data_IF_940380770110
#
_entry.id   IF_940380770110
#
_cell.length_a   1.000
_cell.length_b   1.000
_cell.length_c   1.000
_cell.angle_alpha   90.00
_cell.angle_beta   90.00
_cell.angle_gamma   90.00
#
_symmetry.space_group_name_H-M   'P 1'
#
loop_
_entity.id
_entity.type
_entity.pdbx_description
1 polymer ?
#
# COMPACT_ATOMS: atom_id res chain seq x y z
N UNK A 1 -30.26 -19.47 -0.05
CA UNK A 1 -29.24 -20.47 -0.16
C UNK A 1 -27.77 -20.25 -0.11
N UNK A 2 -27.25 -21.06 1.14
CA UNK A 2 -25.60 -20.63 1.43
C UNK A 2 -24.81 -21.15 0.29
N UNK A 3 -23.78 -20.72 -0.07
CA UNK A 3 -22.98 -21.33 -1.02
C UNK A 3 -22.45 -22.23 -0.67
N UNK A 4 -21.89 -23.40 -2.24
CA UNK A 4 -21.27 -24.34 -2.29
C UNK A 4 -20.06 -23.90 -2.06
N UNK A 5 -19.40 -23.07 -2.48
CA UNK A 5 -17.95 -22.99 -3.09
C UNK A 5 -17.50 -21.61 -2.51
N UNK A 6 -16.70 -21.49 -1.78
CA UNK A 6 -16.48 -19.92 -1.11
C UNK A 6 -14.59 -20.32 -1.91
N UNK A 7 -14.36 -18.83 -2.47
CA UNK A 7 -13.14 -18.78 -3.09
C UNK A 7 -12.47 -17.24 -2.75
N UNK A 8 -11.24 -17.91 -1.88
CA UNK A 8 -10.73 -16.10 -1.62
C UNK A 8 -9.87 -16.22 -2.60
N UNK A 9 -9.35 -15.21 -3.31
CA UNK A 9 -8.24 -14.51 -4.12
C UNK A 9 -7.53 -12.86 -3.68
N UNK A 10 -6.42 -13.19 -3.59
CA UNK A 10 -5.89 -11.99 -3.04
C UNK A 10 -4.59 -12.09 -2.27
N UNK A 11 -3.87 -11.43 -1.78
CA UNK A 11 -2.72 -11.21 -1.40
C UNK A 11 -2.49 -10.50 0.21
N UNK A 12 -1.44 -10.20 0.61
CA UNK A 12 -1.11 -9.98 2.47
C UNK A 12 -2.17 -10.03 3.12
N UNK A 13 -1.75 -9.07 4.39
CA UNK A 13 -2.67 -9.02 5.62
C UNK A 13 -3.86 -9.11 5.69
N UNK A 14 -4.90 -8.74 4.64
CA UNK A 14 -6.48 -8.31 4.75
C UNK A 14 -6.84 -10.05 4.27
N UNK A 15 -5.82 -10.27 3.26
CA UNK A 15 -6.39 -11.64 2.64
C UNK A 15 -6.36 -12.57 3.49
N UNK A 16 -4.98 -12.87 4.36
CA UNK A 16 -5.13 -14.05 5.57
C UNK A 16 -6.03 -13.60 7.00
N UNK A 17 -6.27 -12.30 6.98
CA UNK A 17 -6.87 -12.57 8.30
C UNK A 17 -8.60 -12.61 7.71
N UNK A 18 -8.95 -12.40 6.33
CA UNK A 18 -10.15 -13.44 5.89
C UNK A 18 -10.32 -14.34 5.83
N UNK A 19 -9.62 -15.30 5.47
CA UNK A 19 -9.21 -16.55 5.22
C UNK A 19 -9.12 -17.12 6.78
N UNK A 20 -8.37 -16.55 7.97
CA UNK A 20 -8.60 -17.00 9.65
C UNK A 20 -9.87 -17.58 9.94
N UNK A 21 -11.03 -16.14 9.15
CA UNK A 21 -12.06 -16.47 9.79
C UNK A 21 -13.09 -17.42 8.96
N UNK A 22 -12.94 -17.55 7.72
CA UNK A 22 -13.18 -18.70 7.09
C UNK A 22 -13.00 -20.02 7.17
N UNK A 23 -11.74 -20.55 7.66
CA UNK A 23 -11.56 -21.90 8.09
C UNK A 23 -12.22 -23.01 8.42
N UNK A 24 -13.73 -22.50 8.80
CA UNK A 24 -14.63 -23.20 9.58
C UNK A 24 -15.42 -24.24 8.49
N UNK A 25 -15.21 -23.35 6.86
CA UNK A 25 -15.51 -23.38 5.84
C UNK A 25 -14.76 -24.49 4.98
N UNK A 26 -13.82 -25.08 5.83
CA UNK A 26 -13.29 -26.41 4.70
C UNK A 26 -14.79 -27.57 5.16
N UNK A 27 -14.55 -28.42 3.67
CA UNK A 27 -13.83 -28.53 2.85
C UNK A 27 -13.78 -27.60 1.35
N UNK A 28 -15.11 -26.73 1.65
CA UNK A 28 -16.24 -25.45 0.58
C UNK A 28 -14.83 -24.21 0.40
N UNK A 29 -13.75 -24.29 0.66
CA UNK A 29 -12.77 -23.66 0.77
C UNK A 29 -11.66 -23.38 -0.15
N UNK A 30 -11.45 -22.50 -1.09
CA UNK A 30 -10.75 -22.45 -2.35
C UNK A 30 -9.62 -21.11 -2.27
N UNK A 31 -7.89 -21.38 -1.47
CA UNK A 31 -7.39 -20.17 -2.02
C UNK A 31 -6.62 -19.85 -3.15
N UNK A 32 -6.71 -19.01 -3.66
CA UNK A 32 -5.94 -18.17 -4.96
C UNK A 32 -5.15 -17.30 -4.75
N UNK A 33 -3.41 -16.74 -5.37
CA UNK A 33 -3.00 -15.59 -5.82
C UNK A 33 -3.45 -15.45 -7.12
N UNK A 34 -3.31 -14.25 -7.47
CA UNK A 34 -2.61 -14.03 -8.96
C UNK A 34 -1.33 -13.09 -8.89
N UNK A 35 -0.04 -13.22 -9.79
CA UNK A 35 0.66 -13.02 -9.61
C UNK A 35 1.75 -12.41 -8.08
N UNK A 36 1.20 -13.95 -7.01
CA UNK A 36 1.71 -13.60 -6.14
C UNK A 36 2.87 -13.26 -5.62
N UNK A 37 3.61 -12.84 -4.70
CA UNK A 37 5.54 -12.22 -4.27
C UNK A 37 5.84 -13.76 -3.94
N UNK A 38 7.02 -14.25 -4.01
CA UNK A 38 8.03 -15.06 -3.52
C UNK A 38 7.58 -15.49 -1.45
N UNK A 39 7.67 -14.45 -0.96
CA UNK A 39 6.78 -14.54 0.31
C UNK A 39 5.26 -14.65 0.89
N UNK A 40 4.83 -15.00 -0.27
CA UNK A 40 3.31 -15.14 -0.30
C UNK A 40 3.16 -15.44 1.02
N UNK A 41 2.04 -14.72 2.44
CA UNK A 41 2.11 -15.26 3.37
C UNK A 41 0.84 -16.35 3.44
N UNK A 42 -0.21 -16.05 2.57
CA UNK A 42 -1.36 -17.04 2.06
C UNK A 42 -1.19 -18.69 1.74
N UNK A 43 0.09 -18.54 0.75
CA UNK A 43 0.77 -19.80 0.62
C UNK A 43 1.45 -20.68 1.54
N UNK A 44 2.05 -20.24 2.64
CA UNK A 44 3.18 -20.37 3.55
C UNK A 44 1.60 -20.92 4.58
N UNK A 45 0.54 -20.08 4.75
CA UNK A 45 -0.34 -19.91 5.57
C UNK A 45 -1.24 -21.51 5.47
N UNK A 46 -1.68 -21.42 4.59
CA UNK A 46 -2.53 -22.48 3.69
C UNK A 46 -1.85 -23.88 3.54
N UNK A 47 -0.37 -23.97 3.38
CA UNK A 47 0.55 -24.83 3.51
C UNK A 47 0.76 -25.57 4.45
N UNK A 48 1.17 -25.23 6.07
CA UNK A 48 1.07 -24.91 7.31
C UNK A 48 -0.58 -25.51 7.69
N UNK A 49 -1.94 -25.11 7.40
CA UNK A 49 -2.98 -25.72 7.76
C UNK A 49 -3.50 -26.78 6.75
N UNK A 50 -2.33 -27.12 6.08
CA UNK A 50 -2.98 -28.28 4.76
C UNK A 50 -4.22 -27.63 3.99
N UNK A 51 -4.47 -26.40 3.65
CA UNK A 51 -5.38 -26.38 2.82
C UNK A 51 -5.27 -26.28 1.24
N UNK A 52 -5.93 -26.25 0.65
CA UNK A 52 -5.99 -26.21 -0.97
C UNK A 52 -4.80 -24.56 -1.12
N UNK A 53 -4.10 -24.44 -1.84
CA UNK A 53 -3.70 -23.33 -2.50
C UNK A 53 -3.35 -23.03 -3.42
N UNK A 54 -3.62 -21.90 -4.71
CA UNK A 54 -3.67 -22.09 -6.42
C UNK A 54 -2.91 -20.90 -6.40
N UNK A 55 -1.56 -20.90 -7.38
CA UNK A 55 -0.70 -19.76 -7.71
C UNK A 55 -1.39 -19.54 -8.72
N UNK A 56 -1.91 -18.03 -9.50
CA UNK A 56 -1.07 -18.28 -10.78
C UNK A 56 -0.55 -16.83 -11.44
N UNK A 57 0.29 -16.77 -12.29
CA UNK A 57 1.12 -15.97 -12.79
C UNK A 57 0.25 -14.85 -13.93
N UNK A 58 -0.26 -15.88 -14.51
CA UNK A 58 -1.15 -15.24 -16.03
C UNK A 58 -2.73 -15.19 -15.86
N UNK A 59 -2.90 -13.73 -15.92
CA UNK A 59 -4.69 -13.52 -15.77
C UNK A 59 -5.41 -14.13 -16.55
N UNK A 60 -4.99 -15.08 -18.11
CA UNK A 60 -5.87 -16.29 -18.28
C UNK A 60 -6.41 -17.39 -17.26
N UNK A 61 -4.92 -17.78 -17.24
CA UNK A 61 -5.15 -18.42 -16.43
C UNK A 61 -5.74 -18.78 -14.95
N UNK A 62 -5.99 -18.00 -14.11
CA UNK A 62 -6.98 -17.24 -13.41
C UNK A 62 -8.74 -16.96 -14.19
N UNK A 63 -8.91 -16.93 -15.04
CA UNK A 63 -10.29 -16.59 -15.78
C UNK A 63 -10.38 -18.22 -16.09
N UNK A 64 -9.61 -18.96 -16.50
CA UNK A 64 -10.07 -20.31 -17.36
C UNK A 64 -10.45 -20.83 -16.11
N UNK A 65 -9.77 -20.84 -14.82
CA UNK A 65 -9.99 -21.32 -13.34
C UNK A 65 -11.30 -21.44 -12.96
N UNK A 66 -11.66 -19.96 -12.82
CA UNK A 66 -12.89 -19.58 -12.46
C UNK A 66 -14.66 -19.90 -13.22
N UNK A 67 -13.81 -20.03 -14.78
CA UNK A 67 -14.47 -20.66 -15.97
C UNK A 67 -14.86 -22.17 -15.58
N UNK A 68 -14.02 -22.93 -15.09
CA UNK A 68 -14.14 -24.46 -14.91
C UNK A 68 -14.82 -24.75 -13.47
N UNK A 69 -15.04 -23.64 -13.12
CA UNK A 69 -16.07 -23.77 -12.04
C UNK A 69 -17.12 -23.78 -12.07
N UNK A 70 -17.88 -23.84 -12.95
CA UNK A 70 -19.30 -23.27 -13.80
C UNK A 70 -19.81 -24.49 -14.37
N UNK A 71 -18.62 -25.64 -14.90
CA UNK A 71 -18.82 -26.39 -15.95
C UNK A 71 -19.01 -28.01 -15.16
N UNK A 72 -18.09 -27.68 -14.19
CA UNK A 72 -18.68 -29.17 -13.17
C UNK A 72 -19.12 -29.11 -12.41
N UNK A 73 -20.24 -28.21 -11.64
CA UNK A 73 -21.71 -28.21 -11.05
C UNK A 73 -22.71 -27.97 -11.99
N UNK A 74 -23.38 -29.09 -11.10
CA UNK A 74 -24.80 -28.85 -11.67
C UNK A 74 -25.36 -27.49 -11.38
N UNK A 75 -26.51 -26.98 -12.56
CA UNK A 75 -27.49 -25.68 -12.49
C UNK A 75 -27.84 -25.20 -11.11
N UNK A 76 -27.27 -25.05 -10.47
CA UNK A 76 -28.12 -24.45 -8.94
C UNK A 76 -26.35 -24.37 -7.86
N UNK A 77 -25.59 -25.11 -8.09
CA UNK A 77 -24.67 -24.50 -7.04
C UNK A 77 -24.42 -22.92 -7.47
N UNK A 78 -24.10 -22.29 -6.40
CA UNK A 78 -23.20 -20.74 -6.21
C UNK A 78 -22.19 -20.81 -5.65
N UNK A 79 -21.21 -19.71 -6.30
CA UNK A 79 -19.91 -19.47 -5.51
C UNK A 79 -19.83 -18.25 -5.27
N UNK A 80 -19.45 -18.62 -3.82
CA UNK A 80 -18.71 -16.88 -3.54
C UNK A 80 -17.25 -16.14 -3.54
N UNK A 81 -16.72 -15.69 -4.38
CA UNK A 81 -15.44 -14.97 -4.23
C UNK A 81 -15.19 -13.84 -3.77
N UNK A 82 -14.54 -14.03 -2.46
CA UNK A 82 -13.85 -13.21 -2.23
C UNK A 82 -12.65 -12.39 -2.91
N UNK A 83 -12.58 -11.09 -3.21
CA UNK A 83 -11.34 -10.56 -3.81
C UNK A 83 -10.90 -9.41 -2.42
N UNK A 84 -9.62 -9.57 -1.62
CA UNK A 84 -9.04 -8.53 -1.22
C UNK A 84 -7.52 -8.38 -1.42
N UNK A 85 -7.24 -7.01 -1.50
CA UNK A 85 -5.83 -6.70 -1.82
C UNK A 85 -5.57 -7.45 -3.22
N UNK A 86 -5.72 -7.45 -4.63
CA UNK A 86 -6.28 -8.44 -5.31
C UNK A 86 -6.21 -7.71 -6.82
N UNK A 87 -5.05 -8.18 -7.77
CA UNK A 87 -4.76 -7.22 -8.95
C UNK A 87 -4.83 -7.99 -10.12
N UNK A 88 -5.64 -8.99 -9.88
CA UNK A 88 -6.53 -9.85 -11.11
C UNK A 88 -7.75 -8.92 -11.61
N UNK A 89 -8.06 -8.13 -12.40
CA UNK A 89 -9.46 -8.00 -12.66
C UNK A 89 -10.31 -8.47 -13.84
N UNK A 90 -11.40 -9.20 -12.86
CA UNK A 90 -12.50 -10.30 -13.33
C UNK A 90 -13.03 -9.60 -14.59
N UNK A 91 -12.48 -10.35 -16.05
CA UNK A 91 -13.54 -10.03 -17.25
C UNK A 91 -15.16 -9.97 -16.89
N UNK A 92 -15.08 -9.45 -18.08
CA UNK A 92 -16.94 -8.76 -18.42
C UNK A 92 -17.36 -10.79 -18.36
N UNK A 93 -17.14 -11.96 -19.32
CA UNK A 93 -17.88 -13.21 -19.34
C UNK A 93 -17.51 -14.03 -17.72
N UNK A 94 -16.84 -13.62 -16.99
CA UNK A 94 -16.29 -14.10 -14.96
C UNK A 94 -18.06 -13.24 -14.36
N UNK A 95 -18.08 -12.02 -14.47
CA UNK A 95 -18.72 -11.00 -13.76
C UNK A 95 -20.23 -11.16 -14.50
N UNK A 96 -20.63 -11.72 -15.82
CA UNK A 96 -22.29 -12.25 -16.03
C UNK A 96 -22.49 -13.62 -15.34
N UNK A 97 -21.32 -13.97 -14.97
CA UNK A 97 -21.63 -15.43 -14.59
C UNK A 97 -23.38 -15.52 -13.66
N UNK A 98 -24.10 -15.81 -13.41
CA UNK A 98 -25.44 -15.90 -12.67
C UNK A 98 -25.04 -16.35 -11.42
N UNK A 99 -24.28 -17.87 -11.27
CA UNK A 99 -23.90 -18.79 -10.29
C UNK A 99 -22.56 -18.21 -9.77
N UNK A 100 -21.83 -17.02 -9.93
CA UNK A 100 -21.07 -16.18 -9.25
C UNK A 100 -21.46 -14.67 -8.49
N UNK A 101 -21.25 -14.95 -7.05
CA UNK A 101 -20.99 -13.60 -6.52
C UNK A 101 -19.65 -13.26 -5.74
N UNK A 102 -19.30 -12.18 -6.61
CA UNK A 102 -18.01 -11.66 -6.46
C UNK A 102 -17.92 -9.83 -6.06
N UNK A 103 -17.77 -10.37 -4.43
CA UNK A 103 -17.05 -8.80 -3.60
C UNK A 103 -15.83 -8.42 -3.43
N UNK A 104 -15.61 -7.36 -3.56
CA UNK A 104 -14.15 -6.61 -3.27
C UNK A 104 -13.88 -6.15 -1.93
N UNK A 105 -13.13 -5.96 -1.78
CA UNK A 105 -12.16 -5.41 -0.57
C UNK A 105 -11.55 -3.92 -1.42
N UNK A 106 -11.93 -2.47 -1.12
CA UNK A 106 -11.63 -1.41 -1.25
C UNK A 106 -11.43 -0.32 -0.43
N UNK A 107 -9.96 0.30 -0.28
CA UNK A 107 -9.51 1.05 0.50
C UNK A 107 -9.73 2.44 0.29
N UNK A 108 -10.74 2.66 0.14
CA UNK A 108 -11.53 4.09 0.03
C UNK A 108 -13.24 3.86 0.29
N UNK A 109 -12.98 5.67 0.66
CA UNK A 109 -14.68 5.59 0.68
C UNK A 109 -15.84 5.78 -0.88
N UNK A 110 -15.81 4.14 -1.24
CA UNK A 110 -16.66 4.44 -2.59
C UNK A 110 -17.37 5.52 -2.71
N UNK A 111 -17.65 6.37 -3.70
CA UNK A 111 -16.75 6.23 -5.22
C UNK A 111 -15.74 6.96 -5.89
N UNK A 112 -15.42 7.71 -3.95
CA UNK A 112 -13.93 8.31 -4.16
C UNK A 112 -12.68 7.21 -4.36
N UNK A 113 -12.10 8.26 -5.26
CA UNK A 113 -10.65 7.19 -5.34
C UNK A 113 -10.67 5.92 -5.75
N UNK A 114 -11.42 5.65 -6.97
CA UNK A 114 -11.41 4.18 -7.65
C UNK A 114 -9.98 3.94 -8.08
N UNK A 115 -9.71 2.68 -8.51
CA UNK A 115 -8.80 2.01 -8.67
C UNK A 115 -7.49 2.07 -7.16
N UNK A 116 -6.29 2.09 -7.82
CA UNK A 116 -5.24 1.68 -6.81
C UNK A 116 -5.02 3.25 -5.94
N UNK A 117 -3.94 2.66 -4.88
CA UNK A 117 -3.66 3.82 -4.37
C UNK A 117 -4.35 4.54 -3.64
N UNK A 118 -5.43 4.81 -3.04
CA UNK A 118 -6.72 5.31 -2.57
C UNK A 118 -6.05 6.47 -1.21
N UNK A 119 -4.92 5.58 -0.57
CA UNK A 119 -5.09 5.91 1.04
C UNK A 119 -3.36 7.10 0.50
N UNK A 120 -2.87 7.03 -0.34
CA UNK A 120 -2.04 8.09 -0.83
C UNK A 120 -2.75 8.99 -1.70
N UNK A 121 -3.36 9.29 -2.03
CA UNK A 121 -4.29 10.00 -2.94
C UNK A 121 -5.47 11.01 -1.78
N UNK A 122 -6.13 10.30 -1.15
CA UNK A 122 -6.84 10.69 0.45
C UNK A 122 -5.95 11.44 1.31
N UNK A 123 -4.61 11.25 1.98
CA UNK A 123 -3.83 12.08 1.94
C UNK A 123 -2.94 12.93 1.54
N UNK A 124 -2.59 13.04 0.02
CA UNK A 124 -2.52 14.30 -0.48
C UNK A 124 -3.39 15.58 -1.07
N UNK A 125 -4.93 15.21 -1.07
CA UNK A 125 -5.73 15.79 -0.90
C UNK A 125 -6.34 16.59 0.63
N UNK A 126 -5.83 16.05 1.54
CA UNK A 126 -5.94 16.54 2.63
C UNK A 126 -7.37 16.47 2.82
N UNK A 127 -7.33 15.32 3.08
CA UNK A 127 -9.06 14.50 3.43
C UNK A 127 -9.15 14.86 4.81
N UNK A 128 -9.91 15.11 5.32
CA UNK A 128 -10.74 14.87 6.70
C UNK A 128 -11.14 13.58 7.25
N UNK A 129 -11.58 12.86 6.48
CA UNK A 129 -12.19 11.77 6.62
C UNK A 129 -11.43 10.79 5.12
N UNK A 130 -11.28 9.37 5.72
CA UNK A 130 -11.10 8.30 4.94
C UNK A 130 -11.87 7.15 5.16
N UNK A 131 -11.47 5.78 4.32
CA UNK A 131 -12.21 4.50 5.34
C UNK A 131 -12.16 3.31 4.18
N UNK A 132 -12.93 2.88 4.30
CA UNK A 132 -13.06 1.12 3.13
C UNK A 132 -14.86 1.05 2.87
N UNK A 133 -14.63 0.17 1.72
CA UNK A 133 -15.68 -0.08 1.19
C UNK A 133 -15.41 -1.69 1.10
N UNK A 134 -16.30 -2.28 1.21
CA UNK A 134 -16.68 -3.77 0.80
C UNK A 134 -18.03 -3.65 -0.30
N UNK A 135 -17.46 -3.99 -1.43
CA UNK A 135 -18.60 -3.62 -2.57
C UNK A 135 -18.43 -5.03 -3.80
N UNK A 136 -19.87 -5.48 -4.22
CA UNK A 136 -19.77 -6.37 -5.49
C UNK A 136 -18.94 -5.76 -6.74
N UNK A 137 -18.47 -6.86 -7.41
CA UNK A 137 -17.36 -6.01 -8.98
C UNK A 137 -18.66 -6.35 -9.51
N UNK A 138 -18.47 -4.97 -10.35
CA UNK A 138 -18.95 -5.06 -11.76
C UNK A 138 -18.49 -4.89 -12.90
N UNK A 139 -18.77 -4.65 -13.97
CA UNK A 139 -18.06 -4.20 -15.13
C UNK A 139 -17.22 -3.19 -15.14
N UNK A 140 -17.90 -2.50 -14.46
CA UNK A 140 -17.05 -1.02 -14.47
C UNK A 140 -16.49 -1.31 -12.97
N UNK A 141 -14.87 -0.77 -13.27
CA UNK A 141 -13.56 -1.03 -12.33
C UNK A 141 -14.76 -0.26 -10.80
N UNK A 142 -14.94 -0.62 -9.59
CA UNK A 142 -15.09 -0.27 -8.27
C UNK A 142 -16.80 0.64 -8.37
N UNK A 143 -17.30 -0.34 -8.82
CA UNK A 143 -18.54 0.54 -9.01
C UNK A 143 -19.49 -0.22 -9.12
N UNK A 144 -19.64 -1.24 -8.29
CA UNK A 144 -20.66 -2.06 -8.17
C UNK A 144 -21.62 -1.75 -6.86
N UNK A 145 -22.73 -2.20 -6.57
CA UNK A 145 -23.37 -2.18 -5.48
C UNK A 145 -22.74 -2.27 -3.85
N UNK A 146 -22.94 -0.83 -3.09
CA UNK A 146 -21.68 -1.33 -1.85
C UNK A 146 -22.82 -2.30 -0.85
N UNK A 147 -21.97 -2.97 0.01
CA UNK A 147 -22.40 -3.97 0.99
C UNK A 147 -21.91 -3.49 2.50
N UNK A 148 -21.15 -2.91 2.49
CA UNK A 148 -20.17 -2.01 3.99
C UNK A 148 -19.68 -0.95 3.38
N UNK A 149 -19.47 0.21 4.52
CA UNK A 149 -19.26 0.89 4.37
C UNK A 149 -18.24 1.34 5.80
N UNK A 150 -17.21 1.51 5.85
CA UNK A 150 -16.67 2.32 7.29
C UNK A 150 -15.65 3.08 7.73
N UNK A 151 -16.22 4.68 7.99
CA UNK A 151 -14.99 5.87 7.88
C UNK A 151 -14.31 5.72 9.00
N UNK A 152 -13.15 6.40 8.50
CA UNK A 152 -11.66 6.45 9.24
C UNK A 152 -11.46 8.66 9.24
N UNK A 153 -11.66 8.92 10.60
CA UNK A 153 -10.71 9.97 10.58
C UNK A 153 -9.61 10.21 10.31
N UNK A 154 -9.23 11.41 9.13
CA UNK A 154 -7.32 10.93 8.82
C UNK A 154 -7.18 11.85 9.30
N UNK A 155 -6.30 11.22 10.42
CA UNK A 155 -5.22 12.16 10.96
C UNK A 155 -4.19 13.21 10.17
N UNK A 156 -3.61 14.13 10.34
CA UNK A 156 -2.43 14.64 9.55
C UNK A 156 -0.99 14.08 9.49
N UNK A 157 -1.00 13.30 10.95
CA UNK A 157 0.23 12.38 11.23
C UNK A 157 0.36 10.85 10.30
N UNK A 158 -0.56 10.54 9.68
CA UNK A 158 -0.36 9.37 9.17
C UNK A 158 0.43 9.66 7.95
N UNK A 159 1.71 8.60 7.77
CA UNK A 159 1.52 8.18 6.52
C UNK A 159 1.28 7.05 6.14
N UNK A 160 1.37 7.07 4.46
CA UNK A 160 0.51 6.36 3.79
C UNK A 160 0.73 4.84 4.66
N UNK A 161 1.72 4.48 4.83
CA UNK A 161 1.78 3.21 5.54
C UNK A 161 1.13 2.82 6.38
N UNK A 162 1.22 3.44 7.31
CA UNK A 162 0.24 3.97 8.19
C UNK A 162 -0.89 3.90 8.06
N UNK A 163 -1.30 4.33 7.38
CA UNK A 163 -3.31 4.66 6.88
C UNK A 163 -3.19 3.42 6.25
N UNK A 164 -2.19 2.62 5.20
CA UNK A 164 -2.86 1.53 4.62
C UNK A 164 -2.85 0.35 6.07
N UNK A 165 -2.13 0.49 6.75
CA UNK A 165 -2.42 -0.58 7.94
C UNK A 165 -3.49 -0.34 8.85
N UNK A 166 -4.11 1.13 9.24
CA UNK A 166 -5.42 0.99 9.70
C UNK A 166 -6.59 1.09 9.05
N UNK A 167 -6.74 1.50 7.30
CA UNK A 167 -7.62 0.54 6.70
C UNK A 167 -7.84 -1.08 6.57
N UNK A 168 -6.39 -1.48 6.61
CA UNK A 168 -6.55 -3.57 6.80
C UNK A 168 -7.55 -3.52 7.99
N UNK A 169 -7.25 -3.28 9.19
CA UNK A 169 -7.84 -3.49 10.36
C UNK A 169 -9.18 -2.83 10.28
N UNK A 170 -9.34 -1.93 9.98
CA UNK A 170 -10.88 -1.42 9.51
C UNK A 170 -11.74 -2.03 8.16
N UNK A 171 -10.91 -2.95 7.89
CA UNK A 171 -11.62 -3.50 6.33
C UNK A 171 -11.96 -5.14 6.81
N UNK A 172 -11.27 -5.75 8.10
CA UNK A 172 -11.07 -7.03 8.55
C UNK A 172 -12.57 -6.75 9.50
N UNK A 173 -12.73 -5.51 10.36
CA UNK A 173 -13.54 -5.36 11.11
C UNK A 173 -14.65 -5.46 10.48
N UNK A 174 -14.67 -4.54 9.16
CA UNK A 174 -16.07 -4.47 8.35
C UNK A 174 -16.72 -5.96 7.99
N UNK A 175 -15.30 -6.45 7.33
CA UNK A 175 -15.96 -8.18 6.69
C UNK A 175 -16.67 -8.74 7.55
N UNK A 176 -15.92 -8.55 9.50
CA UNK A 176 -16.68 -9.60 10.38
C UNK A 176 -18.06 -9.19 10.35
N UNK A 177 -18.70 -7.92 10.42
CA UNK A 177 -19.77 -7.32 10.58
C UNK A 177 -20.61 -8.04 9.29
N UNK A 178 -20.57 -8.23 8.28
CA UNK A 178 -21.14 -8.72 6.95
C UNK A 178 -21.24 -10.46 6.89
N UNK A 179 -20.41 -10.72 7.54
CA UNK A 179 -19.83 -12.62 7.29
C UNK A 179 -20.48 -13.34 7.84
N UNK A 180 -21.50 -13.22 7.96
CA UNK A 180 -23.07 -13.88 8.33
C UNK A 180 -24.09 -13.95 7.60
N UNK A 181 -24.29 -12.47 6.90
CA UNK A 181 -25.38 -12.20 6.35
C UNK A 181 -24.76 -12.62 4.51
N UNK A 182 -23.27 -12.09 4.62
CA UNK A 182 -22.83 -12.54 3.12
C UNK A 182 -22.50 -14.37 2.75
N UNK A 183 -22.57 -15.12 4.27
CA UNK A 183 -22.47 -16.28 3.37
C UNK A 183 -23.82 -16.88 3.27
N UNK A 184 -24.70 -16.44 4.01
CA UNK A 184 -25.97 -17.09 3.70
C UNK A 184 -26.62 -16.33 2.33
N UNK A 185 -26.04 -15.46 2.04
CA UNK A 185 -26.68 -14.32 0.72
C UNK A 185 -28.17 -13.70 1.22
N UNK A 186 -27.79 -13.26 2.44
CA UNK A 186 -28.85 -12.57 3.19
C UNK A 186 -28.57 -10.60 3.30
N UNK A 187 -27.23 -10.61 2.24
CA UNK A 187 -26.82 -9.01 2.44
C UNK A 187 -27.94 -8.08 1.46
N UNK A 188 -28.43 -6.95 1.69
CA UNK A 188 -28.87 -6.19 0.88
C UNK A 188 -28.15 -4.71 0.92
N UNK A 189 -27.12 -4.47 -0.53
CA UNK A 189 -26.49 -4.38 -0.71
C UNK A 189 -27.54 -2.93 -1.75
N UNK A 190 -26.31 -1.68 -0.83
CA UNK A 190 -27.00 -0.41 -1.45
C UNK A 190 -26.49 0.01 -3.12
N UNK A 191 -26.88 0.41 -3.70
CA UNK A 191 -26.88 1.16 -5.03
C UNK A 191 -25.03 2.09 -4.73
N UNK A 192 -24.31 1.47 -5.53
CA UNK A 192 -22.98 2.88 -5.61
C UNK A 192 -23.62 4.14 -5.86
N UNK A 193 -23.79 5.65 -5.91
CA UNK A 193 -23.90 6.65 -6.28
C UNK A 193 -22.73 7.09 -7.30
N UNK A 194 -23.34 7.60 -8.14
CA UNK A 194 -22.56 8.10 -9.42
C UNK A 194 -21.51 9.01 -8.92
N UNK A 195 -20.24 8.71 -10.09
CA UNK A 195 -19.70 9.30 -9.78
C UNK A 195 -18.69 9.72 -11.53
N UNK A 196 -18.28 10.95 -11.76
CA UNK A 196 -17.57 10.99 -13.10
C UNK A 196 -16.66 10.99 -12.95
N UNK A 197 -15.43 10.41 -11.84
CA UNK A 197 -13.80 10.65 -11.62
C UNK A 197 -13.70 9.46 -12.23
N UNK A 198 -12.35 9.24 -13.12
CA UNK A 198 -11.91 8.42 -13.46
C UNK A 198 -11.20 7.71 -12.31
N UNK A 199 -10.98 5.97 -12.62
CA UNK A 199 -10.19 5.13 -11.57
C UNK A 199 -8.75 5.67 -11.72
N UNK A 200 -8.22 6.08 -10.85
CA UNK A 200 -6.79 6.50 -10.84
C UNK A 200 -6.03 4.81 -11.07
N UNK A 201 -4.68 4.94 -11.61
CA UNK A 201 -3.89 4.23 -12.15
C UNK A 201 -2.51 4.16 -11.12
N UNK A 202 -1.88 2.80 -11.72
CA UNK A 202 -0.73 2.37 -10.76
C UNK A 202 0.65 3.59 -10.99
N UNK A 203 0.29 3.81 -12.41
CA UNK A 203 1.38 4.88 -12.90
C UNK A 203 0.98 6.05 -12.45
N UNK A 204 -0.51 6.75 -12.04
CA UNK A 204 -0.55 8.12 -11.10
C UNK A 204 0.09 8.54 -9.87
N UNK A 205 0.76 9.10 -10.22
CA UNK A 205 1.49 9.89 -8.68
C UNK A 205 1.35 11.25 -8.26
N UNK A 206 1.16 11.66 -6.86
CA UNK A 206 0.81 13.35 -6.62
C UNK A 206 1.72 14.06 -7.12
N UNK A 207 1.28 15.01 -7.90
CA UNK A 207 2.33 15.89 -8.78
C UNK A 207 3.17 15.03 -9.48
N UNK A 208 3.03 13.96 -10.13
CA UNK A 208 3.82 12.95 -10.93
C UNK A 208 5.25 12.72 -10.09
N UNK A 209 4.79 12.75 -8.51
CA UNK A 209 5.93 12.38 -7.64
C UNK A 209 6.97 13.61 -7.79
N UNK A 210 6.79 14.76 -7.94
CA UNK A 210 7.89 15.66 -7.89
C UNK A 210 6.58 16.52 -6.59
N UNK A 211 7.90 16.97 -5.73
CA UNK A 211 7.81 18.43 -5.01
C UNK A 211 7.32 19.47 -5.34
N UNK A 212 6.91 20.36 -5.27
CA UNK A 212 6.46 22.05 -5.63
C UNK A 212 7.35 22.45 -4.48
N UNK A 213 8.50 23.22 -4.68
CA UNK A 213 8.82 24.23 -3.55
C UNK A 213 8.10 25.04 -2.93
N UNK A 214 7.05 25.72 -4.07
CA UNK A 214 6.30 26.72 -3.74
C UNK A 214 4.95 26.44 -2.92
N UNK A 215 4.73 25.20 -2.44
CA UNK A 215 3.65 25.03 -2.10
C UNK A 215 3.65 25.45 0.00
N UNK A 216 2.70 25.73 0.74
CA UNK A 216 2.85 25.95 1.77
C UNK A 216 3.17 24.54 2.64
N UNK A 217 3.50 24.90 3.88
CA UNK A 217 3.91 23.78 4.70
C UNK A 217 3.10 22.47 4.89
N UNK A 218 1.63 22.82 4.83
CA UNK A 218 0.72 21.40 5.27
C UNK A 218 0.60 20.92 3.56
N UNK A 219 0.46 21.19 2.60
CA UNK A 219 0.73 20.62 0.97
C UNK A 219 2.09 19.84 0.99
N UNK A 220 3.05 20.74 1.43
CA UNK A 220 4.30 19.61 1.49
C UNK A 220 4.45 18.76 2.43
N UNK A 221 3.75 19.02 3.19
CA UNK A 221 3.51 17.50 4.32
C UNK A 221 2.64 16.85 3.91
N UNK A 222 1.59 17.13 3.57
CA UNK A 222 1.20 16.03 2.75
C UNK A 222 1.67 15.10 1.71
N UNK A 223 2.11 16.06 0.58
CA UNK A 223 2.86 15.16 -0.58
C UNK A 223 3.80 14.54 0.08
N UNK A 224 4.65 14.59 0.99
CA UNK A 224 5.97 13.65 1.64
C UNK A 224 5.19 12.38 2.23
N UNK A 225 4.11 12.48 3.13
CA UNK A 225 3.25 11.47 4.50
C UNK A 225 3.09 10.90 2.96
N UNK A 226 1.82 11.36 1.76
CA UNK A 226 1.24 10.41 0.69
C UNK A 226 2.58 9.22 -0.12
N UNK A 227 3.27 9.65 -0.17
CA UNK A 227 4.20 9.09 -0.87
C UNK A 227 5.29 8.67 0.12
N UNK A 228 4.91 8.19 1.60
CA UNK A 228 5.53 7.47 2.59
C UNK A 228 5.04 6.00 2.30
N UNK A 229 5.23 5.27 1.57
CA UNK A 229 5.20 4.09 1.87
C UNK A 229 6.48 3.35 0.44
N UNK A 230 7.38 2.95 1.89
CA UNK A 230 8.89 2.88 1.30
C UNK A 230 8.57 1.31 0.80
N UNK A 231 8.92 0.81 -0.14
CA UNK A 231 9.06 -0.26 -1.30
C UNK A 231 8.13 -0.47 -1.60
N UNK A 232 6.58 0.11 -1.79
CA UNK A 232 5.58 0.16 -2.28
C UNK A 232 5.35 1.24 -3.30
N UNK A 233 5.44 2.99 -2.98
CA UNK A 233 5.83 3.56 -3.72
C UNK A 233 7.33 4.12 -4.03
N UNK A 234 7.36 4.83 -5.47
CA UNK A 234 8.63 5.15 -5.75
C UNK A 234 9.00 6.43 -4.58
N UNK A 235 9.99 6.78 -4.18
CA UNK A 235 10.70 8.08 -3.43
C UNK A 235 10.09 9.33 -4.20
N UNK A 236 9.95 10.03 -3.70
CA UNK A 236 9.77 11.25 -3.69
C UNK A 236 10.73 11.71 -4.33
N UNK A 237 10.67 13.59 -5.84
CA UNK A 237 11.89 13.84 -5.64
C UNK A 237 11.29 15.45 -5.68
N UNK A 238 12.39 16.61 -6.12
CA UNK A 238 12.41 17.83 -6.27
C UNK A 238 12.91 18.32 -7.15
N UNK A 239 12.84 19.09 -7.90
CA UNK A 239 13.71 19.49 -8.39
C UNK A 239 14.15 21.71 -7.95
N UNK A 240 15.27 21.67 -7.79
CA UNK A 240 16.37 22.47 -7.48
C UNK A 240 17.27 22.94 -8.82
N UNK A 241 17.15 24.80 -8.95
CA UNK A 241 18.15 25.25 -9.61
C UNK A 241 18.62 24.33 -11.15
N UNK A 242 17.20 23.64 -11.97
CA UNK A 242 17.48 22.95 -12.64
C UNK A 242 18.28 21.47 -12.33
N UNK A 243 18.39 20.95 -11.62
CA UNK A 243 18.58 19.63 -10.98
C UNK A 243 17.64 19.03 -10.28
N UNK A 244 17.58 17.37 -10.61
CA UNK A 244 16.26 16.53 -9.68
C UNK A 244 17.49 15.72 -8.91
N UNK A 245 16.24 15.58 -7.72
CA UNK A 245 16.85 14.74 -6.23
C UNK A 245 15.85 13.95 -5.98
N UNK A 246 16.23 13.23 -5.45
CA UNK A 246 15.84 12.22 -4.62
C UNK A 246 15.39 12.44 -3.06
N UNK A 247 14.05 12.47 -2.57
CA UNK A 247 14.03 12.87 -1.19
C UNK A 247 13.91 11.74 -0.11
N UNK A 248 15.30 11.48 0.14
CA UNK A 248 15.68 9.90 0.44
C UNK A 248 15.27 10.02 2.32
N UNK A 249 14.44 10.75 2.74
CA UNK A 249 14.19 10.86 4.00
C UNK A 249 13.80 12.45 4.45
N UNK A 250 12.58 12.06 5.28
CA UNK A 250 12.19 13.75 5.75
C UNK A 250 11.84 13.56 7.29
N UNK A 251 11.69 14.56 7.66
CA UNK A 251 10.81 14.85 9.29
C UNK A 251 10.44 16.09 9.43
N UNK A 252 9.15 16.05 10.41
CA UNK A 252 8.38 17.34 10.81
C UNK A 252 8.31 17.47 11.83
N UNK A 253 8.85 19.17 11.86
CA UNK A 253 8.88 19.38 13.28
C UNK A 253 9.96 18.84 14.34
N UNK A 254 10.95 17.77 14.06
CA UNK A 254 12.22 17.67 14.35
C UNK A 254 13.66 17.18 13.49
N UNK A 255 14.39 17.93 13.64
CA UNK A 255 15.72 18.25 13.03
C UNK A 255 16.01 16.68 12.29
N UNK A 256 16.59 16.44 11.29
CA UNK A 256 17.09 15.01 11.34
C UNK A 256 18.45 15.26 10.90
N UNK A 257 19.72 14.44 10.90
CA UNK A 257 21.29 14.68 10.76
C UNK A 257 21.21 13.70 9.54
N UNK A 258 22.11 14.26 8.68
CA UNK A 258 22.57 13.61 7.24
C UNK A 258 23.65 12.50 8.00
N UNK A 259 22.51 11.06 7.61
CA UNK A 259 23.76 9.89 7.31
C UNK A 259 24.56 9.47 6.59
N UNK A 260 24.58 10.40 5.68
CA UNK A 260 25.34 9.71 4.12
C UNK A 260 26.17 10.78 3.54
N UNK A 261 27.59 10.58 3.22
CA UNK A 261 28.05 11.29 2.37
C UNK A 261 27.49 11.27 1.50
N UNK A 262 27.45 12.66 0.87
CA UNK A 262 26.31 12.89 -0.74
C UNK A 262 24.97 13.11 -0.37
N UNK A 263 24.33 13.60 0.76
CA UNK A 263 23.44 13.44 1.24
C UNK A 263 22.91 15.18 1.53
N UNK A 264 21.99 16.19 1.22
CA UNK A 264 21.91 17.63 1.67
C UNK A 264 20.75 17.92 2.39
N UNK A 265 20.35 18.67 3.62
CA UNK A 265 19.04 19.01 4.24
C UNK A 265 18.88 20.26 3.25
N UNK A 266 17.71 20.15 3.37
CA UNK A 266 16.44 20.67 3.07
C UNK A 266 15.63 21.67 4.38
N UNK A 267 15.38 22.49 4.59
CA UNK A 267 14.67 22.88 5.55
C UNK A 267 13.65 24.29 4.71
N UNK A 268 12.44 23.72 4.76
CA UNK A 268 11.37 24.82 5.08
C UNK A 268 10.11 24.31 5.91
N UNK A 269 9.68 25.55 6.75
CA UNK A 269 8.90 25.81 7.76
C UNK A 269 8.75 24.47 8.67
N UNK A 270 9.85 24.03 9.40
CA UNK A 270 10.05 23.04 10.00
C UNK A 270 9.90 22.22 9.07
N UNK A 271 9.81 21.56 8.25
CA UNK A 271 9.81 20.56 7.22
C UNK A 271 11.44 19.77 6.97
N UNK A 272 11.99 19.05 7.06
CA UNK A 272 13.16 18.80 7.20
C UNK A 272 13.53 17.58 5.75
N UNK A 273 13.94 17.60 5.00
CA UNK A 273 14.38 16.55 4.02
C UNK A 273 15.90 16.77 3.33
N UNK A 274 16.21 14.94 3.25
CA UNK A 274 17.49 14.42 2.77
C UNK A 274 17.11 14.71 1.40
N UNK A 275 17.83 15.54 0.34
CA UNK A 275 17.86 14.98 -0.76
C UNK A 275 19.28 14.39 -1.36
N UNK A 276 19.03 13.47 -1.91
CA UNK A 276 20.03 12.80 -3.02
C UNK A 276 20.22 13.57 -4.23
N UNK A 277 21.26 13.49 -5.35
CA UNK A 277 21.30 13.60 -6.32
C UNK A 277 21.24 12.45 -7.57
N UNK A 278 20.35 12.43 -8.64
CA UNK A 278 19.68 11.41 -9.45
C UNK A 278 20.92 11.71 -10.47
N UNK A 279 21.70 10.63 -10.48
CA UNK A 279 22.93 9.82 -11.74
C UNK A 279 24.13 10.69 -11.68
N UNK A 280 24.31 10.53 -10.48
CA UNK A 280 26.10 11.09 -10.47
C UNK A 280 27.33 9.95 -10.33
N UNK A 281 27.69 8.88 -11.16
CA UNK A 281 28.55 8.47 -11.16
C UNK A 281 30.07 9.42 -11.12
N UNK A 282 30.41 9.06 -9.99
CA UNK A 282 32.37 9.74 -9.42
C UNK A 282 31.92 11.32 -9.30
N UNK A 283 32.88 11.49 -7.61
CA UNK A 283 32.68 12.55 -7.37
C UNK A 283 33.75 13.98 -8.29
N UNK A 284 32.96 14.79 -8.08
CA UNK A 284 33.42 16.10 -8.70
C UNK A 284 33.17 17.38 -7.36
N UNK A 285 34.44 18.03 -6.90
CA UNK A 285 34.28 19.47 -6.10
C UNK A 285 32.44 19.55 -5.53
N UNK A 286 32.79 20.06 -3.91
CA UNK A 286 31.94 20.94 -3.35
C UNK A 286 31.25 22.16 -4.09
N UNK A 287 30.00 21.65 -4.10
CA UNK A 287 28.88 23.35 -4.59
C UNK A 287 28.89 24.05 -3.37
N UNK A 288 29.76 24.74 -3.10
CA UNK A 288 29.25 25.79 -2.26
C UNK A 288 28.08 26.42 -2.12
N UNK A 289 27.09 26.59 -1.67
CA UNK A 289 25.95 27.28 -1.38
C UNK A 289 25.92 28.67 -1.06
N UNK A 290 25.24 29.94 -1.46
CA UNK A 290 25.78 31.19 -0.46
C UNK A 290 24.78 30.46 1.29
N UNK A 291 25.24 30.58 2.26
CA UNK A 291 24.44 30.16 3.62
C UNK A 291 23.22 30.56 3.52
N UNK A 292 22.33 29.58 3.59
CA UNK A 292 21.00 29.47 4.48
C UNK A 292 21.14 30.20 5.62
N UNK A 293 20.43 31.33 5.67
CA UNK A 293 20.40 31.94 7.17
C UNK A 293 19.75 31.11 7.60
N UNK A 294 20.51 30.35 9.23
CA UNK A 294 20.27 29.50 10.28
C UNK A 294 19.44 30.97 11.51
N UNK A 295 18.27 30.76 11.60
CA UNK A 295 17.46 31.68 13.49
C UNK A 295 19.14 31.29 14.11
N UNK A 296 19.43 31.80 14.39
CA UNK A 296 21.03 32.17 15.82
C UNK A 296 20.31 31.77 17.11
N UNK A 297 19.29 30.44 17.35
CA UNK A 297 18.87 30.33 18.79
C UNK A 297 19.38 28.93 19.05
N UNK A 298 20.48 28.43 18.56
CA UNK A 298 20.83 26.78 18.58
C UNK A 298 22.26 26.15 18.94
N UNK A 299 23.18 27.72 18.92
CA UNK A 299 24.31 27.25 18.78
C UNK A 299 24.96 26.43 19.84
N UNK A 300 24.19 26.27 21.22
CA UNK A 300 24.80 25.37 22.44
C UNK A 300 24.20 24.32 22.82
N UNK A 301 23.92 23.46 21.33
CA UNK A 301 23.77 22.01 21.15
C UNK A 301 24.54 21.47 20.92
N UNK A 302 26.17 21.62 20.09
CA UNK A 302 27.40 20.83 19.83
C UNK A 302 28.77 21.21 20.10
N UNK A 303 29.19 20.23 20.64
CA UNK A 303 30.43 20.19 20.98
C UNK A 303 31.26 20.87 20.11
N UNK A 304 32.26 21.47 20.40
CA UNK A 304 33.82 22.12 19.16
C UNK A 304 33.99 20.96 19.10
N UNK A 305 34.61 20.79 17.90
CA UNK A 305 34.70 19.15 16.90
C UNK A 305 36.77 19.46 16.87
N UNK A 306 37.22 20.52 17.57
CA UNK A 306 38.73 20.31 18.08
C UNK A 306 39.65 19.57 18.84
N UNK A 307 38.67 18.83 19.45
CA UNK A 307 39.81 18.14 20.36
C UNK A 307 39.33 16.55 20.25
N UNK A 308 39.77 15.69 19.33
CA UNK A 308 40.08 14.54 19.31
C UNK A 308 40.86 13.65 18.56
N UNK A 309 42.15 13.58 18.80
CA UNK A 309 42.81 12.52 18.09
C UNK A 309 43.99 11.95 19.07
N UNK A 310 43.64 10.65 19.72
CA UNK A 310 45.30 10.28 19.67
C UNK A 310 45.36 8.77 19.31
N UNK A 311 46.27 8.82 18.64
CA UNK A 311 47.46 7.92 18.64
C UNK A 311 46.82 6.13 18.79
N UNK A 312 46.99 5.16 18.11
CA UNK A 312 47.85 4.10 18.24
C UNK A 312 47.37 2.44 18.82
N UNK A 313 46.80 1.53 18.53
CA UNK A 313 47.71 0.03 18.50
C UNK A 313 46.67 -1.23 19.21
N UNK A 314 46.82 -2.48 19.13
CA UNK A 314 46.77 -3.39 18.12
C UNK A 314 45.68 -4.69 18.53
N UNK A 315 44.70 -4.92 18.13
CA UNK A 315 44.05 -6.45 17.68
C UNK A 315 43.71 -7.35 19.19
N UNK A 316 42.70 -8.19 18.85
CA UNK A 316 42.12 -8.98 17.89
C UNK A 316 40.30 -9.74 17.98
N UNK A 317 39.81 -9.78 17.26
CA UNK A 317 38.53 -11.33 17.23
C UNK A 317 38.01 -11.59 18.64
N UNK A 318 36.82 -10.94 18.03
CA UNK A 318 35.51 -11.90 18.31
C UNK A 318 34.44 -12.10 17.75
N UNK A 319 33.65 -13.32 17.09
CA UNK A 319 32.70 -13.55 16.30
C UNK A 319 31.02 -13.01 17.32
N UNK A 320 30.42 -12.57 16.36
CA UNK A 320 29.15 -12.76 17.09
C UNK A 320 27.69 -12.84 15.44
N UNK A 321 27.21 -13.96 15.34
CA UNK A 321 26.21 -14.11 13.92
C UNK A 321 25.08 -13.31 14.20
N UNK A 322 24.95 -12.59 13.03
CA UNK A 322 23.43 -11.85 12.89
C UNK A 322 23.42 -12.13 11.62
N UNK A 323 22.21 -12.52 11.25
CA UNK A 323 21.71 -13.15 10.15
C UNK A 323 21.33 -11.66 9.07
N UNK A 324 22.27 -11.30 8.03
CA UNK A 324 22.11 -10.77 7.05
C UNK A 324 20.80 -11.33 6.37
N UNK A 325 19.76 -10.20 6.56
CA UNK A 325 18.27 -10.43 5.76
C UNK A 325 18.48 -8.84 4.57
N UNK A 326 19.13 -9.89 3.50
CA UNK A 326 19.62 -9.00 1.88
C UNK A 326 18.48 -8.01 2.00
N UNK A 327 18.62 -6.84 1.54
CA UNK A 327 18.02 -5.57 1.45
C UNK A 327 17.70 -5.41 -0.76
N UNK A 328 18.12 -6.51 -0.93
CA UNK A 328 18.17 -6.17 -2.40
C UNK A 328 16.91 -6.86 -3.45
N UNK A 329 16.31 -6.02 -4.38
CA UNK A 329 15.32 -6.10 -4.93
C UNK A 329 13.76 -6.54 -4.72
N UNK A 330 12.91 -5.36 -4.56
CA UNK A 330 11.25 -5.45 -4.67
C UNK A 330 11.30 -4.49 -5.56
N UNK A 331 11.69 -4.42 -6.98
CA UNK A 331 11.02 -3.84 -8.84
C UNK A 331 10.82 -4.70 -9.35
N UNK A 332 9.04 -4.22 -9.69
CA UNK A 332 8.59 -4.37 -10.61
C UNK A 332 7.06 -5.17 -10.24
#
# INVERSE_FOLDING_TARGET
MPYQTIILIGQGTIALNVLKNLLEYAPKLCILSYKPHSFCILKTFCQAQGLPYKSFQESLSVTTFLDSIDSNNSNNSKTLIISANNHYIFPAPIISKPNLTIINFHNALLPLYKGVNAPMWSIYNQDTYTGITWHLVSTQLDSGAILIQKQLPLSPKYTCLELIKALMALGIEAFLQIKNDLLHNNLKPQAMPPSSLPPNKSSDLPNQGILDINWNRDQISAFLRSMDAIGVLPRPQISLNARHYSITNYSIDKPITPLAPNTFLLLKEGIYMLLALRGGGRRTNSLKFPPIHFPTSLSHLFPNPQNIFPTHSPYPSTANNAYLVDPQRLCV
#
